data_IF_911782533044
#
_entry.id   IF_911782533044
#
_cell.length_a   1.000
_cell.length_b   1.000
_cell.length_c   1.000
_cell.angle_alpha   90.00
_cell.angle_beta   90.00
_cell.angle_gamma   90.00
#
_symmetry.space_group_name_H-M   'P 1'
#
loop_
_entity.id
_entity.type
_entity.pdbx_description
1 polymer ?
#
# COMPACT_ATOMS: atom_id res chain seq x y z
N UNK A 1 0.25 -1.32 -12.35
CA UNK A 1 0.00 0.03 -11.68
C UNK A 1 -0.87 -1.23 -10.57
N UNK A 2 -0.66 -0.91 -9.20
CA UNK A 2 -1.81 -1.61 -8.20
C UNK A 2 -2.16 -0.83 -7.14
N UNK A 3 -3.23 -0.81 -7.20
CA UNK A 3 -4.51 -0.78 -6.17
C UNK A 3 -4.60 -1.47 -5.02
N UNK A 4 -4.37 -0.70 -3.53
CA UNK A 4 -4.52 -1.45 -2.58
C UNK A 4 -4.94 -0.91 -2.04
N UNK A 5 -6.40 -1.78 -0.96
CA UNK A 5 -7.28 -1.14 0.40
C UNK A 5 -6.81 -2.27 1.82
N UNK A 6 -6.81 -1.62 2.62
CA UNK A 6 -6.46 -2.16 4.12
C UNK A 6 -7.14 -0.82 5.09
N UNK A 7 -7.55 -1.68 6.05
CA UNK A 7 -7.98 -0.77 7.52
C UNK A 7 -6.72 -0.90 8.36
N UNK A 8 -6.55 0.67 8.62
CA UNK A 8 -5.78 0.87 9.55
C UNK A 8 -6.11 1.63 11.19
N UNK A 9 -5.07 1.28 12.22
CA UNK A 9 -5.88 1.63 13.42
C UNK A 9 -5.82 3.10 13.58
N UNK A 10 -4.41 3.65 13.26
CA UNK A 10 -4.58 5.00 13.33
C UNK A 10 -4.23 5.56 11.84
N UNK A 11 -4.58 6.73 11.61
CA UNK A 11 -4.27 7.10 9.90
C UNK A 11 -3.38 7.53 9.82
N UNK A 12 -2.76 8.74 11.06
CA UNK A 12 -1.66 9.34 11.06
C UNK A 12 -0.42 8.50 11.40
N UNK A 13 -0.26 7.54 11.94
CA UNK A 13 0.29 6.46 12.25
C UNK A 13 0.92 5.51 11.17
N UNK A 14 -0.50 4.87 10.44
CA UNK A 14 -0.17 4.60 8.93
C UNK A 14 0.65 5.75 7.92
N UNK A 15 0.35 6.93 7.73
CA UNK A 15 1.11 7.97 6.62
C UNK A 15 2.44 7.96 7.30
N UNK A 16 2.62 7.98 8.74
CA UNK A 16 4.37 8.16 9.26
C UNK A 16 5.75 7.07 8.38
N UNK A 17 4.81 5.88 9.23
CA UNK A 17 5.50 4.77 8.49
C UNK A 17 5.11 4.36 7.47
N UNK A 18 4.19 4.69 6.70
CA UNK A 18 4.15 4.35 4.85
C UNK A 18 4.97 5.36 4.16
N UNK A 19 5.52 6.51 4.75
CA UNK A 19 5.92 7.49 3.95
C UNK A 19 7.67 7.51 4.55
N UNK A 20 8.16 6.89 5.60
CA UNK A 20 9.54 6.24 6.24
C UNK A 20 9.93 4.80 5.70
N UNK A 21 9.71 4.22 6.72
CA UNK A 21 10.28 2.57 6.82
C UNK A 21 9.33 2.24 5.70
N UNK A 22 8.04 2.58 4.98
CA UNK A 22 7.35 1.58 3.80
C UNK A 22 7.95 2.21 2.72
N UNK A 23 7.83 3.50 2.53
CA UNK A 23 8.85 4.14 1.24
C UNK A 23 10.09 3.13 1.16
N UNK A 24 10.94 3.42 2.13
CA UNK A 24 12.68 2.18 1.28
C UNK A 24 12.21 1.09 1.54
N UNK A 25 11.49 0.19 1.53
CA UNK A 25 11.37 -0.96 1.45
C UNK A 25 10.40 -1.00 0.05
N UNK A 26 9.07 -0.11 -0.04
CA UNK A 26 8.73 0.06 -1.51
C UNK A 26 10.05 0.19 -2.67
N UNK A 27 10.96 1.38 -2.66
CA UNK A 27 11.78 1.87 -3.24
C UNK A 27 12.95 0.47 -3.86
N UNK A 28 12.82 -0.47 -2.80
CA UNK A 28 13.73 -1.39 -2.79
C UNK A 28 13.42 -2.99 -3.78
N UNK A 29 12.13 -2.78 -3.81
CA UNK A 29 11.07 -3.66 -5.06
C UNK A 29 10.91 -2.86 -6.50
N UNK A 30 11.15 -1.88 -6.49
CA UNK A 30 11.46 -0.84 -7.73
C UNK A 30 10.35 -0.04 -7.81
N UNK A 31 9.31 0.31 -6.88
CA UNK A 31 8.68 1.26 -7.11
C UNK A 31 8.60 2.64 -7.20
N UNK A 32 7.84 3.34 -7.66
CA UNK A 32 8.12 4.71 -8.48
C UNK A 32 7.50 5.78 -7.95
N UNK A 33 6.39 5.41 -7.12
CA UNK A 33 5.71 6.36 -6.39
C UNK A 33 4.02 5.55 -5.71
N UNK A 34 3.41 5.99 -4.79
CA UNK A 34 2.35 5.65 -4.58
C UNK A 34 1.51 6.72 -4.18
N UNK A 35 0.13 6.87 -3.96
CA UNK A 35 -0.79 8.30 -3.87
C UNK A 35 -1.58 7.16 -2.87
N UNK A 36 -1.84 8.19 -2.01
CA UNK A 36 -3.00 7.59 -1.10
C UNK A 36 -3.90 8.32 -0.82
N UNK A 37 -5.11 7.42 -0.51
CA UNK A 37 -6.77 8.17 -0.73
C UNK A 37 -7.25 7.68 0.43
N UNK A 38 -8.33 8.31 1.07
CA UNK A 38 -9.10 8.08 2.29
C UNK A 38 -10.47 7.55 1.93
N UNK A 39 -11.15 6.37 2.42
CA UNK A 39 -12.53 6.35 2.15
C UNK A 39 -13.40 7.05 2.80
N UNK A 40 -14.12 7.79 1.64
CA UNK A 40 -15.53 8.39 2.31
C UNK A 40 -16.55 8.39 3.09
N UNK A 41 -16.22 6.55 3.12
CA UNK A 41 -17.53 6.01 4.00
C UNK A 41 -16.68 5.30 5.28
N UNK A 42 -15.70 4.92 5.04
CA UNK A 42 -15.02 4.23 6.15
C UNK A 42 -14.01 4.74 6.95
N UNK A 43 -14.00 5.63 7.82
CA UNK A 43 -12.96 6.18 8.42
C UNK A 43 -11.40 5.40 8.77
N UNK A 44 -11.54 4.64 9.01
CA UNK A 44 -10.40 3.61 9.23
C UNK A 44 -9.69 2.90 7.43
N UNK A 45 -10.49 3.45 6.62
CA UNK A 45 -9.75 2.56 5.19
C UNK A 45 -9.24 3.23 4.54
N UNK A 46 -8.49 3.06 3.95
CA UNK A 46 -7.45 3.59 3.44
C UNK A 46 -7.30 3.27 1.92
N UNK A 47 -6.98 3.50 0.55
CA UNK A 47 -6.40 3.04 -0.76
C UNK A 47 -5.15 3.70 -0.96
N UNK A 48 -4.43 2.57 -1.85
CA UNK A 48 -3.36 2.97 -2.25
C UNK A 48 -3.30 2.68 -3.68
N UNK A 49 -2.73 3.58 -4.52
CA UNK A 49 -2.50 3.91 -5.79
C UNK A 49 -0.69 3.62 -5.84
N UNK A 50 -0.34 2.35 -6.35
CA UNK A 50 1.59 2.00 -6.46
C UNK A 50 1.70 1.95 -7.70
N UNK A 51 2.54 2.75 -8.32
CA UNK A 51 3.64 2.62 -9.55
C UNK A 51 4.43 1.23 -9.25
N UNK A 52 3.70 0.80 -9.36
CA UNK A 52 4.86 -0.83 -9.73
C UNK A 52 3.62 -1.70 -11.11
N UNK A 53 4.93 -2.52 -10.92
CA UNK A 53 3.96 -3.72 -11.86
C UNK A 53 3.37 -5.13 -10.53
N UNK A 54 2.67 -6.04 -10.53
CA UNK A 54 2.44 -7.33 -10.57
C UNK A 54 4.03 -7.47 -9.48
N UNK A 55 4.60 -7.55 -10.16
CA UNK A 55 6.03 -8.79 -9.50
C UNK A 55 6.77 -7.90 -8.60
N UNK A 56 6.75 -6.54 -8.96
CA UNK A 56 7.43 -5.25 -7.71
C UNK A 56 5.91 -5.61 -6.34
N UNK A 57 4.83 -5.52 -6.73
CA UNK A 57 4.14 -5.77 -5.44
C UNK A 57 4.10 -7.28 -4.82
N UNK A 58 4.39 -8.39 -5.82
CA UNK A 58 4.57 -9.83 -5.30
C UNK A 58 5.79 -10.03 -4.38
N UNK A 59 6.96 -9.40 -5.15
CA UNK A 59 8.47 -9.10 -4.31
C UNK A 59 8.11 -8.75 -3.30
N UNK A 60 7.23 -7.65 -2.78
CA UNK A 60 7.10 -6.54 -1.85
C UNK A 60 6.74 -7.18 -0.68
N UNK A 61 5.32 -7.84 -0.90
CA UNK A 61 4.65 -8.62 -0.20
C UNK A 61 5.11 -9.92 0.59
N UNK A 62 6.18 -10.86 -0.37
CA UNK A 62 7.40 -11.98 0.03
C UNK A 62 8.11 -11.57 0.75
N UNK A 63 8.65 -10.20 1.21
CA UNK A 63 10.07 -9.82 1.57
C UNK A 63 9.07 -10.00 3.41
N UNK A 64 10.90 -10.81 4.11
CA UNK A 64 9.91 -11.30 5.31
C UNK A 64 10.34 -9.90 6.45
N UNK A 65 10.71 -8.44 5.88
CA UNK A 65 10.48 -8.04 6.55
C UNK A 65 9.03 -6.81 6.36
N UNK A 66 8.60 -7.30 5.73
CA UNK A 66 7.33 -6.47 5.43
C UNK A 66 6.35 -6.55 6.46
N UNK A 67 5.89 -7.70 7.35
CA UNK A 67 4.48 -7.85 8.08
C UNK A 67 4.90 -7.09 8.97
N UNK A 68 6.40 -6.93 9.94
CA UNK A 68 6.64 -6.14 11.08
C UNK A 68 6.21 -4.58 10.44
N UNK A 69 6.85 -3.74 9.29
CA UNK A 69 6.68 -2.30 9.13
C UNK A 69 4.77 -2.77 9.20
N UNK A 70 4.04 -3.60 8.56
CA UNK A 70 2.68 -3.60 8.71
C UNK A 70 2.15 -3.53 9.76
N UNK A 71 2.57 -4.15 10.70
CA UNK A 71 2.25 -4.13 11.89
C UNK A 71 2.20 -2.87 12.37
N UNK A 72 3.45 -2.48 12.33
CA UNK A 72 4.00 -0.61 13.12
C UNK A 72 3.28 0.40 12.51
N UNK A 73 3.02 0.17 11.04
CA UNK A 73 1.62 0.99 10.75
C UNK A 73 0.31 0.78 11.27
N UNK A 74 0.22 -0.10 11.92
CA UNK A 74 -1.25 -0.54 12.38
C UNK A 74 -2.05 -0.92 11.84
N UNK A 75 -1.98 -1.47 10.75
CA UNK A 75 -2.50 -2.24 9.56
C UNK A 75 -3.81 -3.35 10.96
N UNK A 76 -5.29 -3.53 10.48
CA UNK A 76 -6.05 -4.46 10.80
C UNK A 76 -5.89 -5.68 10.00
N UNK A 77 -4.98 -5.67 8.72
CA UNK A 77 -5.37 -7.32 8.51
C UNK A 77 -4.57 -7.29 7.11
N UNK A 78 -4.57 -8.22 6.19
CA UNK A 78 -3.84 -8.12 5.09
C UNK A 78 -3.94 -7.08 4.27
N UNK A 79 -3.70 -5.96 3.32
CA UNK A 79 -3.83 -5.33 2.41
C UNK A 79 -4.77 -6.33 1.21
N UNK A 80 -5.80 -6.10 0.75
CA UNK A 80 -6.15 -6.42 -0.48
C UNK A 80 -5.83 -5.73 -1.57
N UNK A 81 -5.50 -6.73 -2.70
CA UNK A 81 -4.60 -5.46 -3.84
C UNK A 81 -5.54 -6.08 -5.36
N UNK A 82 -5.41 -5.47 -6.36
CA UNK A 82 -6.06 -5.45 -7.59
C UNK A 82 -5.10 -4.88 -8.26
N UNK A 83 -4.65 -5.89 -10.06
CA UNK A 83 -3.77 -4.87 -10.42
C UNK A 83 -4.62 -4.04 -12.14
N UNK A 84 -3.96 -3.18 -12.82
CA UNK A 84 -4.41 -2.50 -13.79
C UNK A 84 -4.78 -3.49 -14.63
N UNK A 85 -6.30 -3.51 -15.18
CA UNK A 85 -6.99 -4.51 -16.19
C UNK A 85 -6.76 -3.63 -17.16
N UNK A 86 -6.96 -2.61 -17.27
CA UNK A 86 -6.83 -1.55 -18.44
C UNK A 86 -7.14 0.16 -18.64
N UNK A 87 -7.24 0.65 -19.71
CA UNK A 87 -7.47 2.22 -19.90
C UNK A 87 -8.16 2.29 -20.95
N UNK A 88 -9.47 3.00 -20.57
CA UNK A 88 -10.62 3.48 -22.04
C UNK A 88 -10.63 5.18 -21.87
N UNK A 89 -11.17 5.22 -23.22
CA UNK A 89 -12.06 6.41 -22.88
C UNK A 89 -13.48 6.37 -22.35
N UNK A 90 -13.46 7.35 -22.27
CA UNK A 90 -15.12 7.30 -20.86
C UNK A 90 -15.99 6.88 -21.63
#
# INVERSE_FOLDING_TARGET
>A
MILATTKVEDYDRFLNIFSTKGAEKRKQHGSKGSTVFRDPNEDDRVWVLFDWDGEGWQNFVSDPDVPAILQEAGHKGKPQAAELGGRYDA
#
